data_IF_371680285821
#
_entry.id   IF_371680285821
#
_cell.length_a   1.000
_cell.length_b   1.000
_cell.length_c   1.000
_cell.angle_alpha   90.00
_cell.angle_beta   90.00
_cell.angle_gamma   90.00
#
_symmetry.space_group_name_H-M   'P 1'
#
loop_
_entity.id
_entity.type
_entity.pdbx_description
1 polymer ?
#
# COMPACT_ATOMS: atom_id res chain seq x y z
N UNK A 1 10.17 14.90 22.22
CA UNK A 1 10.42 14.98 20.62
C UNK A 1 10.05 14.86 19.06
N UNK A 2 8.77 14.81 18.70
CA UNK A 2 8.11 14.17 18.11
C UNK A 2 9.44 14.30 16.57
N UNK A 3 10.04 12.93 16.48
CA UNK A 3 10.71 12.57 15.40
C UNK A 3 10.28 12.68 14.07
N UNK A 4 9.84 13.53 12.92
CA UNK A 4 9.66 13.88 11.80
C UNK A 4 9.53 12.68 11.25
N UNK A 5 11.32 12.08 11.28
CA UNK A 5 11.49 10.86 10.67
C UNK A 5 10.86 10.01 10.42
N UNK A 6 10.65 9.71 11.69
CA UNK A 6 10.14 8.36 11.80
C UNK A 6 8.43 8.44 11.50
N UNK A 7 7.97 9.64 11.89
CA UNK A 7 6.62 9.84 11.09
C UNK A 7 6.54 9.81 9.92
N UNK A 8 7.60 10.06 8.72
CA UNK A 8 7.76 9.74 7.28
C UNK A 8 8.04 8.28 7.09
N UNK A 9 8.57 7.57 7.80
CA UNK A 9 9.02 6.62 7.74
C UNK A 9 7.76 5.39 7.64
N UNK A 10 7.10 5.88 9.21
CA UNK A 10 6.17 4.57 9.57
C UNK A 10 4.73 5.60 8.38
N UNK A 11 4.72 6.41 8.04
CA UNK A 11 3.73 6.30 7.03
C UNK A 11 4.34 5.80 5.46
N UNK A 12 5.56 5.92 5.09
CA UNK A 12 5.91 4.64 3.96
C UNK A 12 5.68 3.46 3.99
N UNK A 13 5.74 2.77 5.44
CA UNK A 13 5.74 1.51 5.65
C UNK A 13 4.14 1.26 6.22
N UNK A 14 3.09 2.08 6.29
CA UNK A 14 1.85 1.90 6.15
C UNK A 14 1.34 1.55 4.69
N UNK A 15 1.83 2.87 3.88
CA UNK A 15 1.68 2.64 2.54
C UNK A 15 1.88 1.68 2.17
N UNK A 16 2.95 1.12 2.13
CA UNK A 16 3.48 -0.58 1.69
C UNK A 16 2.31 -1.88 2.37
N UNK A 17 1.97 -1.29 3.62
CA UNK A 17 1.19 -2.60 4.13
C UNK A 17 -0.29 -2.28 3.69
N UNK A 18 -0.32 -1.51 3.32
CA UNK A 18 -1.62 -1.63 2.37
C UNK A 18 -1.48 -1.42 0.56
N UNK A 19 -0.53 -1.50 0.39
CA UNK A 19 -0.18 -1.75 -1.15
C UNK A 19 -0.29 -3.02 -1.13
N UNK A 20 0.34 -3.85 -0.31
CA UNK A 20 0.96 -5.29 -0.66
C UNK A 20 -0.73 -5.93 0.02
N UNK A 21 -1.40 -5.46 1.00
CA UNK A 21 -2.99 -6.09 1.25
C UNK A 21 -3.72 -6.00 0.08
N UNK A 22 -3.89 -5.08 -0.97
CA UNK A 22 -4.07 -4.72 -2.44
C UNK A 22 -4.03 -5.72 -2.96
N UNK A 23 -2.93 -6.60 -3.04
CA UNK A 23 -2.37 -7.45 -4.31
C UNK A 23 -2.80 -8.54 -3.24
N UNK A 24 -3.40 -9.00 -2.38
CA UNK A 24 -3.62 -10.31 -1.85
C UNK A 24 -5.50 -10.71 -2.30
N UNK A 25 -5.59 -11.48 -2.91
CA UNK A 25 -6.91 -11.98 -3.04
C UNK A 25 -7.93 -11.93 -2.21
N UNK A 26 -8.65 -11.30 -1.29
CA UNK A 26 -9.88 -11.26 -0.37
C UNK A 26 -9.49 -10.37 0.76
N UNK A 27 -8.23 -10.11 0.98
CA UNK A 27 -8.11 -8.50 1.81
C UNK A 27 -8.42 -6.84 1.00
N UNK A 28 -9.20 -6.42 2.24
CA UNK A 28 -9.51 -4.96 1.96
C UNK A 28 -9.16 -3.77 2.27
N UNK A 29 -8.17 -3.34 1.20
CA UNK A 29 -6.78 -2.45 1.55
C UNK A 29 -7.46 -1.12 1.83
N UNK A 30 -8.97 -0.48 2.38
CA UNK A 30 -9.53 0.22 3.35
C UNK A 30 -9.58 -0.40 4.84
N UNK A 31 -10.02 -1.32 4.66
CA UNK A 31 -9.68 -1.74 6.42
C UNK A 31 -8.40 -1.75 7.18
N UNK A 32 -7.71 -2.38 6.31
CA UNK A 32 -5.56 -2.19 6.41
C UNK A 32 -5.43 -0.40 6.78
N UNK A 33 -6.07 0.39 6.23
CA UNK A 33 -5.68 1.79 6.19
C UNK A 33 -6.42 2.59 7.88
N UNK A 34 -7.39 1.40 7.75
CA UNK A 34 -8.45 1.76 9.26
C UNK A 34 -7.38 0.62 10.51
N UNK A 35 -6.84 -0.19 10.47
CA UNK A 35 -6.36 -1.15 11.47
C UNK A 35 -4.70 -0.61 11.49
N UNK A 36 -4.19 0.53 10.15
CA UNK A 36 -2.87 0.75 10.61
C UNK A 36 -3.10 3.12 11.08
N UNK A 37 -4.50 2.92 11.15
CA UNK A 37 -4.94 4.29 12.23
C UNK A 37 -4.30 5.62 11.37
N UNK A 38 -4.05 5.28 9.87
CA UNK A 38 -3.71 6.24 8.79
C UNK A 38 -4.95 6.67 8.17
N UNK A 39 -6.23 5.99 8.65
CA UNK A 39 -7.58 6.36 7.75
C UNK A 39 -7.85 7.68 7.92
N UNK A 40 -7.97 7.73 9.19
CA UNK A 40 -8.18 9.64 9.66
C UNK A 40 -7.68 10.28 8.87
N UNK A 41 -6.41 10.23 8.76
CA UNK A 41 -5.46 10.78 7.75
C UNK A 41 -5.74 11.44 6.43
N UNK A 42 -6.20 9.66 5.49
CA UNK A 42 -5.97 9.67 4.52
C UNK A 42 -7.33 10.29 4.30
N UNK A 43 -8.82 10.22 4.96
CA UNK A 43 -10.00 10.97 4.84
C UNK A 43 -9.86 12.47 5.16
N UNK A 44 -9.03 12.56 6.05
CA UNK A 44 -9.22 13.74 6.05
C UNK A 44 -8.22 14.50 5.25
N UNK A 45 -7.12 13.79 4.51
CA UNK A 45 -6.24 15.06 3.41
C UNK A 45 -7.35 14.40 2.04
N UNK A 46 -8.36 13.95 1.91
CA UNK A 46 -9.33 14.00 0.65
C UNK A 46 -10.44 15.21 1.28
N UNK A 47 -11.00 14.86 2.37
CA UNK A 47 -12.02 15.84 2.88
C UNK A 47 -11.48 17.04 3.00
N UNK A 48 -10.46 17.63 3.27
CA UNK A 48 -9.57 19.33 3.52
C UNK A 48 -8.80 19.47 2.01
N UNK A 49 -8.92 18.27 1.11
CA UNK A 49 -7.89 18.17 -0.24
C UNK A 49 -8.21 19.85 -0.78
N UNK A 50 -9.39 20.43 -1.00
CA UNK A 50 -9.73 21.95 -1.57
C UNK A 50 -8.70 22.90 -0.30
N UNK A 51 -8.38 22.91 0.94
CA UNK A 51 -8.47 23.93 1.87
C UNK A 51 -6.64 23.61 1.43
N UNK A 52 -5.85 22.54 1.65
CA UNK A 52 -4.31 22.40 1.40
C UNK A 52 -4.18 21.25 0.50
N UNK A 53 -4.18 21.73 -0.90
CA UNK A 53 -3.74 20.63 -1.95
C UNK A 53 -2.49 20.20 -1.90
N UNK A 54 -1.53 21.38 -1.56
CA UNK A 54 0.19 20.84 -2.15
C UNK A 54 0.51 19.68 -0.81
N UNK A 55 -0.13 20.21 0.50
CA UNK A 55 0.08 19.44 1.59
C UNK A 55 -0.34 18.28 1.20
N UNK A 56 -1.89 17.92 1.01
CA UNK A 56 -2.49 16.62 1.05
C UNK A 56 -2.19 15.60 0.00
N UNK A 57 -1.68 16.45 -1.35
CA UNK A 57 -0.95 15.75 -2.57
C UNK A 57 -0.03 15.00 -2.15
N UNK A 58 1.26 15.85 -1.79
CA UNK A 58 2.18 15.32 -1.12
C UNK A 58 2.04 14.23 -0.07
N UNK A 59 1.17 14.20 0.36
CA UNK A 59 0.41 12.87 1.51
C UNK A 59 0.24 11.68 0.79
N UNK A 60 -0.59 12.03 -0.19
CA UNK A 60 -1.35 10.96 -0.57
C UNK A 60 -0.25 10.33 -1.68
N UNK A 61 0.90 11.09 -2.52
CA UNK A 61 1.38 10.68 -3.12
C UNK A 61 2.67 9.89 -2.38
N UNK A 62 2.78 9.81 -1.28
CA UNK A 62 3.99 9.37 -0.30
C UNK A 62 3.58 7.87 -0.10
N UNK A 63 1.65 7.93 0.10
CA UNK A 63 1.08 6.27 0.22
C UNK A 63 1.21 5.78 -0.61
N UNK A 64 1.18 6.23 -1.74
CA UNK A 64 0.95 5.51 -3.02
C UNK A 64 2.44 4.82 -3.75
N UNK A 65 3.43 5.54 -3.14
CA UNK A 65 4.21 5.41 -3.78
C UNK A 65 5.07 4.18 -2.72
N UNK A 66 4.29 4.19 -1.53
CA UNK A 66 4.67 2.95 -0.86
C UNK A 66 3.25 1.85 -1.30
N UNK A 67 2.58 1.52 -1.50
CA UNK A 67 1.37 0.97 -1.76
C UNK A 67 2.00 0.26 -3.24
N UNK A 68 2.43 1.57 -4.14
CA UNK A 68 2.92 0.63 -5.32
C UNK A 68 4.18 0.09 -5.54
N UNK A 69 5.02 0.38 -4.12
CA UNK A 69 6.22 -0.90 -4.01
C UNK A 69 5.79 -1.99 -3.35
N UNK A 70 4.77 -2.06 -2.59
CA UNK A 70 3.61 -3.84 -1.83
C UNK A 70 3.01 -4.10 -3.15
N UNK A 71 2.06 -3.55 -3.99
CA UNK A 71 2.01 -4.21 -5.37
C UNK A 71 2.70 -4.87 -6.01
N UNK A 72 4.48 -3.78 -6.52
CA UNK A 72 5.34 -4.13 -7.11
C UNK A 72 5.73 -5.72 -6.59
N UNK A 73 6.23 -5.50 -5.17
CA UNK A 73 6.56 -7.03 -4.22
C UNK A 73 5.79 -8.11 -4.38
N UNK A 74 4.63 -7.83 -4.39
CA UNK A 74 3.97 -9.15 -4.51
C UNK A 74 3.60 -9.69 -6.22
N UNK A 75 3.48 -8.36 -7.08
CA UNK A 75 4.06 -9.36 -8.69
C UNK A 75 5.20 -10.02 -8.58
N UNK A 76 6.67 -9.58 -7.90
CA UNK A 76 7.69 -10.20 -8.38
C UNK A 76 7.21 -11.76 -7.37
N UNK A 77 6.60 -11.35 -6.14
CA UNK A 77 6.45 -12.82 -5.24
C UNK A 77 5.65 -13.87 -6.07
N UNK A 78 4.71 -13.26 -6.98
CA UNK A 78 3.85 -14.24 -7.54
C UNK A 78 4.49 -14.58 -8.91
N UNK A 79 5.27 -14.06 -9.87
CA UNK A 79 6.51 -14.67 -10.43
C UNK A 79 7.35 -15.57 -10.03
N UNK A 80 7.92 -15.15 -8.87
CA UNK A 80 9.42 -15.72 -7.87
C UNK A 80 8.40 -17.32 -7.80
N UNK A 81 7.25 -17.37 -7.36
CA UNK A 81 6.46 -18.64 -6.94
C UNK A 81 5.79 -19.41 -7.80
N UNK A 82 5.40 -18.81 -9.04
CA UNK A 82 5.45 -19.57 -10.25
C UNK A 82 6.23 -20.00 -10.92
N UNK A 83 7.42 -19.80 -10.77
CA UNK A 83 9.22 -20.26 -11.64
C UNK A 83 9.61 -21.29 -10.57
N UNK A 84 9.20 -20.97 -9.52
CA UNK A 84 9.74 -22.24 -8.52
C UNK A 84 8.92 -23.51 -8.10
N UNK A 85 7.65 -23.06 -8.71
CA UNK A 85 6.88 -24.51 -8.39
C UNK A 85 6.26 -24.21 -10.01
N UNK A 86 6.70 -24.37 -10.81
CA UNK A 86 5.61 -24.83 -11.93
C UNK A 86 4.79 -25.27 -11.34
N UNK A 87 3.42 -24.90 -11.67
CA UNK A 87 2.23 -25.15 -11.54
C UNK A 87 2.33 -26.28 -12.40
N UNK A 88 2.11 -27.70 -11.88
CA UNK A 88 1.85 -29.26 -12.70
C UNK A 88 0.80 -28.45 -14.18
N UNK A 89 0.95 -27.65 -14.90
CA UNK A 89 0.35 -28.21 -16.44
C UNK A 89 0.10 -29.16 -16.41
N UNK A 90 -0.52 -30.72 -15.97
CA UNK A 90 -0.55 -31.71 -17.02
C UNK A 90 -1.82 -31.83 -17.35
N UNK A 91 -1.92 -31.99 -19.04
CA UNK A 91 -3.31 -32.49 -19.27
C UNK A 91 -4.24 -31.40 -19.87
N UNK A 92 -4.46 -30.74 -20.39
CA UNK A 92 -5.51 -30.37 -21.15
C UNK A 92 -4.51 -29.85 -22.31
N UNK A 93 -4.51 -31.08 -23.75
CA UNK A 93 -4.46 -31.21 -24.65
C UNK A 93 -6.22 -30.46 -25.16
#
# INVERSE_FOLDING_TARGET
MKNKFKDDLLLMLKGYIIGSSMSVPGVSGGTMAILLGIYDKLISSVSNFLKDIKGNIIFLMKVCIGAGAGICSLSFLIKWLLEKFPLLYPYFS
#
